data_IF_522149725294
#
_entry.id   IF_522149725294
#
_cell.length_a   1.000
_cell.length_b   1.000
_cell.length_c   1.000
_cell.angle_alpha   90.00
_cell.angle_beta   90.00
_cell.angle_gamma   90.00
#
_symmetry.space_group_name_H-M   'P 1'
#
loop_
_entity.id
_entity.type
_entity.pdbx_description
1 polymer ?
#
# COMPACT_ATOMS: atom_id res chain seq x y z
N UNK A 1 9.39 13.11 -5.60
CA UNK A 1 8.48 14.42 -5.24
C UNK A 1 9.47 15.41 -4.63
N UNK A 2 9.71 16.48 -5.58
CA UNK A 2 10.75 17.97 -5.34
C UNK A 2 9.58 18.28 -4.74
N UNK A 3 10.26 18.34 -3.23
CA UNK A 3 9.37 19.53 -2.06
C UNK A 3 10.23 20.95 -1.57
N UNK A 4 9.21 21.92 -2.22
CA UNK A 4 10.04 22.84 -1.42
C UNK A 4 9.94 23.56 -0.50
N UNK A 5 10.94 24.24 0.10
CA UNK A 5 11.87 24.18 1.65
C UNK A 5 11.57 25.44 1.71
N UNK A 6 11.44 26.05 2.95
CA UNK A 6 11.33 27.57 3.31
C UNK A 6 12.53 28.06 3.83
N UNK A 7 13.44 29.05 4.22
CA UNK A 7 13.91 29.25 4.81
C UNK A 7 14.89 28.67 5.85
N UNK A 8 13.01 28.79 7.11
CA UNK A 8 13.43 28.14 8.20
C UNK A 8 12.74 26.59 8.48
N UNK A 9 13.18 25.89 7.14
CA UNK A 9 13.31 24.24 6.95
C UNK A 9 11.65 23.48 7.07
N UNK A 10 10.69 24.62 6.88
CA UNK A 10 9.64 24.28 6.57
C UNK A 10 9.10 23.91 5.12
N UNK A 11 8.28 22.95 4.87
CA UNK A 11 7.43 22.92 3.75
C UNK A 11 6.35 24.01 3.37
N UNK A 12 5.77 23.66 2.26
CA UNK A 12 4.54 24.52 1.61
C UNK A 12 3.45 24.12 2.82
N UNK A 13 3.33 22.64 3.24
CA UNK A 13 2.68 22.28 4.18
C UNK A 13 2.68 22.84 5.97
N UNK A 14 3.73 23.58 6.09
CA UNK A 14 3.71 23.33 7.62
C UNK A 14 4.65 22.37 8.70
N UNK A 15 4.90 21.82 7.91
CA UNK A 15 5.80 20.52 8.20
C UNK A 15 7.20 20.36 7.89
N UNK A 16 7.93 20.06 8.73
CA UNK A 16 9.75 20.02 8.25
C UNK A 16 10.04 18.72 7.17
N UNK A 17 10.93 19.15 6.76
CA UNK A 17 11.30 18.01 5.05
C UNK A 17 11.67 16.76 5.70
N UNK A 18 12.10 17.03 7.10
CA UNK A 18 12.43 15.13 7.46
C UNK A 18 11.25 14.58 7.20
N UNK A 19 10.11 15.26 8.47
CA UNK A 19 8.98 14.75 8.79
C UNK A 19 8.28 13.93 7.48
N UNK A 20 8.56 15.10 6.15
CA UNK A 20 7.79 14.63 5.16
C UNK A 20 8.44 13.16 4.36
N UNK A 21 9.86 12.95 4.83
CA UNK A 21 10.57 11.91 4.02
C UNK A 21 9.75 10.81 4.60
N UNK A 22 10.10 10.81 6.10
CA UNK A 22 9.72 9.67 7.32
C UNK A 22 8.71 9.12 6.76
N UNK A 23 7.50 10.10 6.83
CA UNK A 23 6.35 9.64 6.40
C UNK A 23 5.52 9.16 5.34
N UNK A 24 6.63 9.66 4.37
CA UNK A 24 6.30 8.90 2.77
C UNK A 24 7.14 7.42 3.01
N UNK A 25 8.43 7.63 4.03
CA UNK A 25 9.27 5.98 3.70
C UNK A 25 8.56 5.11 4.71
N UNK A 26 7.97 5.47 5.99
CA UNK A 26 6.35 5.08 6.70
C UNK A 26 5.73 4.08 5.94
N UNK A 27 4.55 4.87 4.90
CA UNK A 27 3.88 4.75 3.81
C UNK A 27 4.57 3.39 3.11
N UNK A 28 5.55 3.63 2.46
CA UNK A 28 5.95 3.02 1.51
C UNK A 28 6.22 1.47 2.22
N UNK A 29 6.79 1.42 3.23
CA UNK A 29 7.49 0.46 4.17
C UNK A 29 6.13 -0.38 4.53
N UNK A 30 5.16 -0.29 4.72
CA UNK A 30 3.80 -0.47 5.59
C UNK A 30 3.26 -1.16 4.12
N UNK A 31 3.50 -0.32 3.06
CA UNK A 31 2.57 -1.14 1.78
C UNK A 31 3.09 -2.34 1.39
N UNK A 32 4.89 -2.15 1.23
CA UNK A 32 5.87 -3.26 0.83
C UNK A 32 5.43 -4.56 1.69
N UNK A 33 5.39 -4.46 2.92
CA UNK A 33 5.23 -5.40 4.08
C UNK A 33 3.70 -6.12 3.64
N UNK A 34 2.70 -5.43 3.47
CA UNK A 34 1.60 -5.87 2.99
C UNK A 34 1.27 -6.50 1.77
N UNK A 35 2.20 -6.31 0.82
CA UNK A 35 2.61 -6.69 -0.72
C UNK A 35 3.12 -7.95 -0.18
N UNK A 36 4.16 -8.07 0.81
CA UNK A 36 4.77 -9.30 0.70
C UNK A 36 4.27 -10.34 1.47
N UNK A 37 3.45 -9.98 2.60
CA UNK A 37 2.47 -10.82 3.26
C UNK A 37 1.74 -11.49 2.13
N UNK A 38 0.79 -10.50 1.89
CA UNK A 38 -0.20 -11.16 0.60
C UNK A 38 0.13 -12.25 -0.82
N UNK A 39 1.40 -11.88 -0.82
CA UNK A 39 2.29 -12.66 -2.17
C UNK A 39 2.82 -13.96 -1.22
N UNK A 40 2.76 -14.27 0.11
CA UNK A 40 3.32 -15.41 0.70
C UNK A 40 1.81 -16.29 0.50
N UNK A 41 0.75 -15.46 1.12
CA UNK A 41 -0.39 -15.99 1.09
C UNK A 41 -0.99 -16.85 0.22
N UNK A 42 -0.75 -16.19 -1.07
CA UNK A 42 -0.95 -17.04 -2.26
C UNK A 42 -0.32 -17.45 -3.07
N UNK A 43 1.13 -17.65 -2.63
CA UNK A 43 2.09 -18.86 -2.94
C UNK A 43 2.19 -19.71 -2.09
N UNK A 44 1.14 -19.90 -1.25
CA UNK A 44 0.93 -20.78 -0.40
C UNK A 44 0.24 -21.77 -0.38
N UNK A 45 -1.19 -20.81 -1.07
CA UNK A 45 -2.40 -21.68 -1.50
C UNK A 45 -2.46 -21.60 -3.31
N UNK A 46 -1.33 -22.17 -3.83
CA UNK A 46 -0.98 -22.42 -5.22
C UNK A 46 -1.53 -23.17 -5.80
N UNK A 47 -1.24 -24.45 -4.86
CA UNK A 47 -1.80 -25.87 -5.48
C UNK A 47 -3.47 -25.89 -5.19
N UNK A 48 -3.88 -24.99 -4.49
CA UNK A 48 -5.32 -24.86 -4.19
C UNK A 48 -6.46 -24.45 -5.66
N UNK A 49 -6.77 -25.52 -6.46
CA UNK A 49 -7.05 -25.00 -7.56
C UNK A 49 -8.83 -25.88 -8.18
N UNK A 50 -9.86 -25.26 -8.31
CA UNK A 50 -11.07 -25.64 -8.88
C UNK A 50 -10.93 -26.59 -10.00
N UNK A 51 -12.01 -27.50 -10.08
CA UNK A 51 -12.03 -28.50 -11.39
C UNK A 51 -11.81 -28.22 -12.73
N UNK A 52 -11.64 -27.11 -13.31
CA UNK A 52 -11.16 -26.93 -14.27
C UNK A 52 -9.82 -26.01 -13.81
N UNK A 53 -9.13 -25.66 -13.00
CA UNK A 53 -7.61 -25.83 -12.92
C UNK A 53 -7.39 -24.42 -12.79
N UNK A 54 -8.25 -23.75 -11.91
CA UNK A 54 -8.11 -22.11 -11.63
C UNK A 54 -7.81 -22.00 -10.04
N UNK A 55 -6.82 -21.28 -9.75
CA UNK A 55 -6.43 -20.89 -8.12
C UNK A 55 -7.57 -20.50 -7.77
N UNK A 56 -7.97 -21.41 -6.28
CA UNK A 56 -8.99 -20.85 -5.59
C UNK A 56 -8.76 -18.76 -4.81
N UNK A 57 -7.44 -19.20 -4.95
CA UNK A 57 -7.21 -17.51 -3.96
C UNK A 57 -6.34 -17.00 -5.13
N UNK A 58 -6.76 -15.59 -4.77
CA UNK A 58 -5.83 -14.75 -6.43
C UNK A 58 -5.76 -13.14 -5.54
N UNK A 59 -5.05 -12.41 -6.25
CA UNK A 59 -5.00 -10.70 -5.92
C UNK A 59 -6.14 -10.35 -6.10
N UNK A 60 -7.07 -9.78 -5.50
CA UNK A 60 -7.98 -9.26 -6.11
C UNK A 60 -8.01 -8.03 -6.11
N UNK A 61 -6.43 -7.41 -6.66
CA UNK A 61 -6.31 -5.78 -7.01
C UNK A 61 -5.78 -5.09 -6.15
N UNK A 62 -5.51 -4.00 -6.27
CA UNK A 62 -5.32 -2.76 -5.27
C UNK A 62 -6.03 -2.11 -4.52
N UNK A 63 -6.42 -1.84 -3.62
CA UNK A 63 -7.73 -0.90 -3.08
C UNK A 63 -6.88 -0.01 -2.69
N UNK A 64 -7.28 1.70 -2.97
CA UNK A 64 -6.94 2.88 -3.12
C UNK A 64 -7.21 2.86 -1.16
N UNK A 65 -5.94 3.62 -0.86
CA UNK A 65 -6.19 3.97 0.66
C UNK A 65 -7.07 5.03 0.76
N UNK A 66 -8.29 4.90 1.80
CA UNK A 66 -9.15 5.66 2.03
C UNK A 66 -10.32 5.56 1.76
N UNK A 67 -10.70 5.09 0.38
CA UNK A 67 -11.72 4.38 -0.48
C UNK A 67 -12.18 3.59 0.42
N UNK A 68 -13.60 4.00 1.84
CA UNK A 68 -14.44 2.74 2.47
C UNK A 68 -14.98 2.02 0.75
N UNK A 69 -15.10 0.62 1.07
CA UNK A 69 -16.49 0.22 0.00
C UNK A 69 -17.64 0.58 0.12
N UNK A 70 -18.29 0.97 -1.20
CA UNK A 70 -19.48 1.52 -1.09
C UNK A 70 -20.51 0.61 -0.01
N UNK A 71 -21.65 0.80 0.87
CA UNK A 71 -22.23 0.07 1.79
C UNK A 71 -23.27 -0.03 0.69
N UNK A 72 -23.59 -1.79 1.13
CA UNK A 72 -24.70 -1.99 0.32
C UNK A 72 -25.81 -1.79 0.61
N UNK A 73 -26.70 -1.31 -0.22
CA UNK A 73 -27.96 -0.57 -0.09
C UNK A 73 -29.02 -1.75 0.25
#
# INVERSE_FOLDING_TARGET
>A
MLSLVNDDGTTVNGSSLIEEIVRDGARRMLTATLDAEVNAYIAELTDQRDEIGRQLVVRDGYHQPGRSPPRPG
#
